data_IF_018123218862
#
_entry.id   IF_018123218862
#
_cell.length_a   1.000
_cell.length_b   1.000
_cell.length_c   1.000
_cell.angle_alpha   90.00
_cell.angle_beta   90.00
_cell.angle_gamma   90.00
#
_symmetry.space_group_name_H-M   'P 1'
#
loop_
_entity.id
_entity.type
_entity.pdbx_description
1 polymer ?
#
# COMPACT_ATOMS: atom_id res chain seq x y z
N UNK A 1 7.17 -7.68 -11.49
CA UNK A 1 6.67 -6.69 -11.44
C UNK A 1 4.52 -7.38 -10.87
N UNK A 2 4.52 -6.21 -10.44
CA UNK A 2 3.23 -6.70 -9.88
C UNK A 2 2.18 -6.14 -10.79
N UNK A 3 1.17 -7.52 -11.16
CA UNK A 3 0.07 -7.33 -12.04
C UNK A 3 -0.79 -6.74 -11.58
N UNK A 4 -0.97 -5.26 -11.94
CA UNK A 4 -1.92 -4.14 -11.62
C UNK A 4 -3.28 -4.54 -12.22
N UNK A 5 -4.27 -5.36 -11.46
CA UNK A 5 -5.59 -5.07 -12.03
C UNK A 5 -6.61 -4.29 -11.76
N UNK A 6 -7.72 -3.68 -13.04
CA UNK A 6 -8.63 -2.77 -12.74
C UNK A 6 -9.81 -3.54 -12.61
N UNK A 7 -10.96 -3.21 -11.85
CA UNK A 7 -12.20 -3.40 -11.49
C UNK A 7 -13.11 -2.46 -11.46
N UNK A 8 -14.20 -2.14 -12.62
CA UNK A 8 -15.15 -1.49 -12.25
C UNK A 8 -16.40 -2.10 -11.84
N UNK A 9 -17.20 -1.08 -11.38
CA UNK A 9 -18.29 -1.42 -10.56
C UNK A 9 -18.69 -0.34 -9.74
N UNK A 10 -20.60 -0.87 -9.37
CA UNK A 10 -20.76 -0.09 -7.95
C UNK A 10 -20.46 -0.70 -6.86
N UNK A 11 -20.14 0.53 -6.14
CA UNK A 11 -20.39 -0.06 -4.29
C UNK A 11 -21.28 -0.32 -3.92
N UNK A 12 -21.19 -1.34 -3.40
CA UNK A 12 -22.99 -2.24 -2.66
C UNK A 12 -22.33 -1.76 -0.58
N UNK A 13 -21.30 -1.63 -0.85
CA UNK A 13 -21.28 -1.73 0.55
C UNK A 13 -19.55 -0.99 1.21
N UNK A 14 -19.23 -0.13 1.64
CA UNK A 14 -18.39 0.57 2.36
C UNK A 14 -18.37 0.23 3.70
N UNK A 15 -17.64 -0.21 4.87
CA UNK A 15 -16.83 -0.57 6.06
C UNK A 15 -15.73 0.06 6.55
N UNK A 16 -15.62 0.95 7.28
CA UNK A 16 -14.22 1.42 7.71
C UNK A 16 -14.00 0.66 8.99
N UNK A 17 -12.86 0.14 8.90
CA UNK A 17 -12.05 -0.03 10.42
C UNK A 17 -10.68 0.18 11.10
N UNK A 18 -10.54 0.54 12.11
CA UNK A 18 -9.51 1.07 13.28
C UNK A 18 -8.40 -0.18 12.89
N UNK A 19 -7.52 -0.18 12.49
CA UNK A 19 -6.65 -0.96 12.72
C UNK A 19 -6.04 -0.97 14.20
N UNK A 20 -6.09 -1.65 15.30
CA UNK A 20 -5.52 -2.09 16.34
C UNK A 20 -4.17 -1.82 16.24
N UNK A 21 -3.13 -1.37 17.01
CA UNK A 21 -1.26 -1.24 17.49
C UNK A 21 -0.89 -1.98 16.35
N UNK A 22 -0.43 -0.93 15.72
CA UNK A 22 0.67 -1.41 14.74
C UNK A 22 1.66 -2.58 14.70
N UNK A 23 1.45 -4.41 14.47
CA UNK A 23 2.90 -5.42 14.71
C UNK A 23 4.13 -5.02 14.33
N UNK A 24 5.01 -5.41 14.75
CA UNK A 24 6.49 -5.62 14.44
C UNK A 24 6.37 -5.43 12.75
N UNK A 25 6.22 -5.76 11.96
CA UNK A 25 6.50 -6.03 10.44
C UNK A 25 5.14 -6.03 9.62
N UNK A 26 4.30 -4.68 10.69
CA UNK A 26 3.23 -4.15 9.81
C UNK A 26 3.58 -2.88 8.73
N UNK A 27 3.12 -3.40 7.81
CA UNK A 27 3.39 -2.45 6.53
C UNK A 27 2.20 -1.74 6.22
N UNK A 28 0.99 -1.06 6.79
CA UNK A 28 0.43 -0.75 7.17
C UNK A 28 0.42 1.03 7.32
N UNK A 29 0.41 1.88 6.16
CA UNK A 29 0.32 3.07 6.55
C UNK A 29 -0.30 3.69 7.13
N UNK A 30 -1.57 3.05 7.23
CA UNK A 30 -2.66 4.23 7.65
C UNK A 30 -3.47 3.09 8.86
N UNK A 31 -3.60 3.59 9.90
CA UNK A 31 -4.54 2.37 10.91
C UNK A 31 -5.74 2.05 10.57
N UNK A 32 -6.03 2.67 9.26
CA UNK A 32 -7.84 3.11 8.89
C UNK A 32 -7.90 1.91 7.46
N UNK A 33 -8.43 0.99 7.91
CA UNK A 33 -8.60 -0.02 6.82
C UNK A 33 -10.26 -0.11 6.67
N UNK A 34 -10.41 0.11 4.95
CA UNK A 34 -11.79 0.07 4.44
C UNK A 34 -11.64 -1.05 3.77
N UNK A 35 -12.99 -2.03 4.04
CA UNK A 35 -13.68 -2.78 3.13
C UNK A 35 -14.56 -2.69 2.22
N UNK A 36 -14.80 -2.75 0.67
CA UNK A 36 -14.74 -2.29 -0.35
C UNK A 36 -16.01 -3.52 -0.81
N UNK A 37 -17.23 -3.32 -0.65
CA UNK A 37 -17.81 -4.41 -1.16
C UNK A 37 -18.36 -4.00 -3.05
N UNK A 38 -17.82 -4.26 -4.03
CA UNK A 38 -18.20 -3.95 -5.13
C UNK A 38 -18.57 -4.92 -5.78
N UNK A 39 -19.97 -4.39 -6.56
CA UNK A 39 -20.46 -5.44 -7.56
C UNK A 39 -20.03 -4.50 -8.80
N UNK A 40 -19.41 -5.86 -9.66
CA UNK A 40 -19.11 -5.48 -11.45
C UNK A 40 -20.31 -5.45 -12.09
N UNK A 41 -20.47 -5.56 -13.17
CA UNK A 41 -21.39 -5.21 -14.68
C UNK A 41 -22.18 -7.21 -14.39
N UNK A 42 -21.32 -7.89 -13.99
CA UNK A 42 -22.05 -9.32 -14.32
C UNK A 42 -22.76 -9.77 -12.67
N UNK A 43 -22.84 -8.44 -11.95
CA UNK A 43 -23.51 -8.51 -10.37
C UNK A 43 -22.51 -9.56 -10.06
N UNK A 44 -21.33 -9.43 -10.50
CA UNK A 44 -20.49 -10.34 -9.02
C UNK A 44 -20.04 -9.50 -8.25
N UNK A 45 -19.91 -10.04 -6.39
CA UNK A 45 -19.52 -9.23 -5.82
C UNK A 45 -18.29 -9.56 -5.55
N UNK A 46 -17.07 -8.33 -5.33
CA UNK A 46 -15.57 -8.18 -5.32
C UNK A 46 -15.10 -7.68 -4.20
N UNK A 47 -14.95 -8.56 -2.81
CA UNK A 47 -14.33 -7.38 -1.59
C UNK A 47 -13.05 -7.11 -2.13
N UNK A 48 -12.72 -5.66 -1.63
CA UNK A 48 -11.49 -4.72 -1.82
C UNK A 48 -11.16 -4.44 -0.57
N UNK A 49 -9.89 -4.50 -0.09
CA UNK A 49 -9.32 -4.16 1.00
C UNK A 49 -8.18 -3.00 0.86
N UNK A 50 -8.69 -1.31 1.34
CA UNK A 50 -8.08 -0.36 1.12
C UNK A 50 -7.53 0.13 2.71
N UNK A 51 -6.39 0.28 2.51
CA UNK A 51 -5.81 1.39 3.87
C UNK A 51 -5.68 2.57 3.38
N UNK A 52 -5.99 3.69 3.79
CA UNK A 52 -6.11 4.74 3.49
C UNK A 52 -6.85 5.65 5.09
N UNK A 53 -7.03 6.91 5.08
CA UNK A 53 -7.37 7.55 6.33
C UNK A 53 -8.78 8.40 5.19
N UNK A 54 -7.87 8.64 4.03
CA UNK A 54 -9.13 9.18 3.15
C UNK A 54 -9.88 8.16 2.06
N UNK A 55 -11.44 8.18 1.75
CA UNK A 55 -12.01 7.56 1.05
C UNK A 55 -13.13 8.60 0.59
N UNK A 56 -13.28 8.80 -0.89
CA UNK A 56 -13.87 9.33 -1.88
C UNK A 56 -15.08 8.78 -2.05
N UNK A 57 -15.38 7.57 -2.15
CA UNK A 57 -16.40 6.86 -2.39
C UNK A 57 -17.27 5.66 -1.45
N UNK A 58 -18.99 6.19 -1.48
CA UNK A 58 -20.06 5.94 -0.66
C UNK A 58 -20.70 4.99 -1.53
N UNK A 59 -21.24 4.16 -0.41
CA UNK A 59 -22.48 3.17 -1.30
C UNK A 59 -23.21 3.87 -2.32
N UNK A 60 -23.23 3.39 -3.74
CA UNK A 60 -24.54 3.39 -4.32
C UNK A 60 -23.33 3.96 -5.39
N UNK A 61 -21.95 4.64 -5.33
CA UNK A 61 -21.14 5.30 -5.84
C UNK A 61 -20.69 4.04 -7.15
N UNK A 62 -20.57 4.42 -8.30
CA UNK A 62 -19.72 3.86 -9.51
C UNK A 62 -18.52 4.58 -9.14
N UNK A 63 -17.29 3.46 -9.20
CA UNK A 63 -15.70 3.57 -9.06
C UNK A 63 -15.36 2.41 -9.76
N UNK A 64 -14.14 2.93 -10.27
CA UNK A 64 -12.97 2.17 -11.10
C UNK A 64 -12.05 2.01 -9.75
N UNK A 65 -11.50 0.79 -9.34
CA UNK A 65 -10.38 0.20 -8.38
C UNK A 65 -9.44 -0.68 -9.14
N UNK A 66 -8.18 -0.16 -8.75
CA UNK A 66 -6.54 -0.80 -9.08
C UNK A 66 -6.15 -1.17 -8.00
N UNK A 67 -5.80 -3.02 -8.20
CA UNK A 67 -6.03 -3.62 -6.77
C UNK A 67 -4.95 -4.23 -7.46
N UNK A 68 -4.11 -4.97 -6.67
CA UNK A 68 -3.03 -5.66 -6.42
C UNK A 68 -3.04 -7.03 -5.38
N UNK A 69 -3.44 -8.44 -6.03
CA UNK A 69 -3.55 -9.09 -5.16
C UNK A 69 -4.89 -9.04 -3.61
N UNK A 70 -5.99 -8.51 -3.91
CA UNK A 70 -6.79 -7.88 -3.61
C UNK A 70 -6.69 -6.79 -2.37
N UNK A 71 -5.80 -5.66 -2.68
CA UNK A 71 -5.56 -5.05 -1.63
C UNK A 71 -5.52 -4.04 -3.40
N UNK A 72 -6.50 -2.72 -3.01
CA UNK A 72 -6.67 -1.57 -3.57
C UNK A 72 -5.28 -0.51 -3.22
N UNK A 73 -5.05 -0.11 -4.62
CA UNK A 73 -3.90 0.49 -4.41
C UNK A 73 -4.12 1.69 -5.26
N UNK A 74 -5.08 2.09 -6.22
CA UNK A 74 -5.91 3.05 -6.39
C UNK A 74 -7.25 3.19 -6.72
N UNK A 75 -7.88 4.24 -6.67
CA UNK A 75 -9.43 4.40 -6.95
C UNK A 75 -9.81 5.35 -7.97
N UNK A 76 -10.74 5.86 -8.85
CA UNK A 76 -11.35 6.83 -9.62
C UNK A 76 -12.78 6.81 -9.22
N UNK A 77 -13.43 7.43 -8.34
CA UNK A 77 -14.94 7.99 -8.76
C UNK A 77 -15.29 8.21 -9.50
N UNK A 78 -16.40 7.27 -10.55
CA UNK A 78 -16.87 7.83 -11.73
C UNK A 78 -18.09 8.81 -11.11
N UNK A 79 -18.80 8.89 -10.09
CA UNK A 79 -19.84 9.68 -10.23
C UNK A 79 -19.78 11.20 -9.49
N UNK A 80 -18.44 11.35 -8.66
CA UNK A 80 -18.21 12.84 -7.98
C UNK A 80 -16.70 13.04 -8.99
N UNK A 81 -15.78 12.27 -10.19
CA UNK A 81 -14.98 12.89 -10.85
C UNK A 81 -13.42 12.56 -9.65
N UNK A 82 -13.78 12.52 -8.65
CA UNK A 82 -12.34 12.02 -7.86
C UNK A 82 -11.49 11.10 -7.73
N UNK A 83 -10.16 11.41 -7.75
CA UNK A 83 -9.35 10.07 -7.64
C UNK A 83 -8.35 10.14 -6.79
N UNK A 84 -7.89 8.74 -6.27
CA UNK A 84 -7.11 8.93 -5.02
C UNK A 84 -6.00 7.67 -5.19
N UNK A 85 -4.82 7.96 -5.33
CA UNK A 85 -3.55 7.21 -5.47
C UNK A 85 -3.78 7.23 -4.04
N UNK A 86 -3.88 5.49 -3.58
CA UNK A 86 -3.22 5.29 -1.92
C UNK A 86 -2.27 4.76 -1.97
N UNK A 87 -1.27 4.89 -2.56
CA UNK A 87 0.31 4.75 -2.36
C UNK A 87 1.01 5.88 -2.11
N UNK A 88 0.32 7.10 -2.57
CA UNK A 88 1.07 8.47 -2.28
C UNK A 88 0.71 9.13 -1.09
N UNK A 89 -0.83 9.11 -1.05
CA UNK A 89 -1.60 9.12 0.42
C UNK A 89 -1.51 8.44 1.53
N UNK A 90 -1.16 7.62 1.48
CA UNK A 90 -0.27 6.69 2.87
C UNK A 90 0.65 5.91 2.43
N UNK A 91 1.85 6.69 2.38
CA UNK A 91 3.33 6.39 2.58
C UNK A 91 3.64 5.00 3.13
N UNK A 92 4.49 4.23 2.53
CA UNK A 92 5.25 3.43 3.55
C UNK A 92 5.67 3.84 4.44
N UNK A 93 6.01 3.30 5.56
CA UNK A 93 7.29 3.68 6.70
C UNK A 93 8.13 3.08 6.21
N UNK A 94 8.97 3.97 5.87
CA UNK A 94 10.58 3.44 5.33
C UNK A 94 11.23 3.12 6.36
N UNK A 95 11.28 3.53 7.42
CA UNK A 95 11.72 2.40 9.05
C UNK A 95 10.59 2.11 9.64
N UNK A 96 11.19 0.78 9.57
CA UNK A 96 9.72 0.00 10.28
C UNK A 96 10.74 -0.33 11.94
N UNK A 97 9.86 -1.22 12.84
CA UNK A 97 9.77 -1.70 13.91
C UNK A 97 10.82 -2.94 13.73
N UNK A 98 10.61 -3.86 13.10
CA UNK A 98 11.24 -4.89 12.95
C UNK A 98 12.55 -4.65 12.82
N UNK A 99 12.92 -3.38 11.72
CA UNK A 99 14.35 -3.07 11.14
C UNK A 99 15.37 -2.36 12.59
N UNK A 100 14.26 -1.86 13.40
CA UNK A 100 15.28 -1.65 14.78
C UNK A 100 15.86 -2.64 15.06
N UNK A 101 14.60 -3.96 15.44
CA UNK A 101 14.89 -4.96 16.66
C UNK A 101 15.95 -5.56 15.84
N UNK A 102 16.76 -5.47 14.26
CA UNK A 102 17.70 -6.40 13.78
C UNK A 102 18.46 -5.49 13.58
N UNK A 103 18.55 -4.47 13.72
CA UNK A 103 19.96 -3.41 13.99
C UNK A 103 20.22 -3.85 15.76
N UNK A 104 19.52 -3.77 16.67
CA UNK A 104 20.02 -3.63 17.58
C UNK A 104 20.33 -5.21 18.47
N UNK A 105 19.51 -5.97 18.07
CA UNK A 105 19.99 -7.77 18.32
C UNK A 105 20.78 -7.90 17.11
N UNK A 106 20.75 -7.46 16.57
CA UNK A 106 21.60 -8.14 15.13
C UNK A 106 23.16 -7.38 15.70
N UNK A 107 23.34 -6.08 16.52
CA UNK A 107 24.66 -5.20 17.06
C UNK A 107 24.77 -6.50 18.28
N UNK A 108 24.23 -6.72 18.87
CA UNK A 108 24.38 -7.48 19.97
C UNK A 108 25.23 -8.75 20.05
N UNK A 109 24.06 -9.91 18.90
CA UNK A 109 24.76 -11.01 18.34
C UNK A 109 26.35 -10.54 17.67
N UNK A 110 26.67 -9.61 17.26
CA UNK A 110 27.79 -9.49 16.96
C UNK A 110 28.85 -9.10 17.59
N UNK A 111 28.47 -8.50 18.98
CA UNK A 111 29.47 -7.98 19.72
C UNK A 111 29.32 -9.90 20.79
N UNK A 112 28.72 -10.38 20.98
CA UNK A 112 28.72 -11.39 21.48
C UNK A 112 29.95 -12.58 20.63
N UNK A 113 29.72 -12.74 19.45
CA UNK A 113 30.57 -13.49 18.82
C UNK A 113 31.96 -13.04 18.37
N UNK A 114 32.14 -11.26 18.37
CA UNK A 114 33.18 -10.76 18.69
C UNK A 114 34.05 -11.16 19.20
N UNK A 115 33.27 -11.32 20.53
CA UNK A 115 33.87 -11.00 22.16
C UNK A 115 33.90 -12.76 22.23
N UNK A 116 33.42 -13.71 21.65
CA UNK A 116 33.81 -15.23 22.10
C UNK A 116 34.55 -15.90 20.79
N UNK A 117 34.38 -15.38 19.72
CA UNK A 117 35.26 -16.20 18.54
C UNK A 117 36.65 -15.16 18.05
N UNK A 118 36.21 -14.07 17.40
CA UNK A 118 37.37 -13.57 17.28
C UNK A 118 36.92 -12.06 16.88
N UNK A 119 37.88 -11.32 16.78
CA UNK A 119 37.46 -9.51 16.81
C UNK A 119 37.12 -9.00 15.16
N UNK A 120 37.51 -9.44 14.01
CA UNK A 120 36.96 -9.62 12.88
C UNK A 120 35.54 -9.64 13.13
N UNK A 121 34.71 -9.84 13.13
CA UNK A 121 33.07 -10.08 13.31
C UNK A 121 32.84 -8.81 13.53
N UNK A 122 33.37 -7.93 14.85
CA UNK A 122 32.77 -6.43 15.20
C UNK A 122 33.30 -5.49 13.49
N UNK A 123 34.31 -5.71 13.12
CA UNK A 123 34.63 -5.20 11.76
C UNK A 123 33.81 -5.16 10.41
N UNK A 124 33.42 -6.22 10.66
CA UNK A 124 32.55 -6.57 8.99
C UNK A 124 31.09 -6.44 9.58
N UNK A 125 30.80 -6.56 10.89
CA UNK A 125 29.39 -7.29 11.27
C UNK A 125 28.92 -5.95 11.33
N UNK A 126 29.14 -4.85 12.10
CA UNK A 126 29.03 -3.32 12.60
C UNK A 126 28.55 -2.74 11.48
N UNK A 127 29.50 -2.68 10.19
CA UNK A 127 29.39 -1.73 9.19
C UNK A 127 28.25 -2.78 8.84
N UNK A 128 28.23 -3.90 8.09
CA UNK A 128 27.04 -4.60 7.51
C UNK A 128 25.58 -3.57 7.68
N UNK A 129 25.25 -4.23 9.50
CA UNK A 129 24.20 -3.80 10.19
C UNK A 129 24.22 -2.51 10.18
N UNK A 130 24.78 -1.47 10.02
CA UNK A 130 24.61 -0.12 9.67
C UNK A 130 24.21 0.03 8.49
N UNK A 131 24.76 0.00 7.35
CA UNK A 131 24.05 -0.42 6.49
C UNK A 131 23.09 -0.80 5.72
N UNK A 132 22.60 -2.14 6.69
CA UNK A 132 20.91 -2.45 6.45
C UNK A 132 20.05 -1.44 6.44
N UNK A 133 19.79 -0.41 7.40
CA UNK A 133 19.10 0.58 7.30
C UNK A 133 19.04 1.29 6.41
N UNK A 134 19.56 2.29 5.76
CA UNK A 134 20.01 2.86 4.80
C UNK A 134 19.22 1.96 3.56
N UNK A 135 19.76 0.48 2.95
CA UNK A 135 19.77 -0.37 2.01
C UNK A 135 17.84 -1.07 2.31
N UNK A 136 17.73 -0.88 3.25
CA UNK A 136 16.17 -0.98 3.10
C UNK A 136 15.16 0.29 3.29
N UNK A 137 15.75 1.61 3.73
CA UNK A 137 15.01 2.64 3.28
C UNK A 137 14.35 2.99 2.12
N UNK A 138 16.16 2.53 1.39
CA UNK A 138 16.28 3.02 -0.13
C UNK A 138 14.96 1.88 -0.88
N UNK A 139 15.30 0.55 -0.86
CA UNK A 139 14.84 -0.11 -1.56
C UNK A 139 12.84 -0.14 -1.08
N UNK A 140 12.29 0.11 -0.22
CA UNK A 140 11.54 0.36 0.11
C UNK A 140 10.70 1.93 -0.86
N UNK A 141 11.27 3.14 -0.50
CA UNK A 141 11.41 4.08 -1.39
C UNK A 141 11.04 3.91 -2.60
N UNK A 142 12.28 3.38 -3.39
CA UNK A 142 12.09 3.12 -4.71
C UNK A 142 10.81 2.07 -5.07
N UNK A 143 10.26 1.08 -4.56
CA UNK A 143 9.39 0.52 -4.39
C UNK A 143 7.95 1.15 -4.41
N UNK A 144 8.15 1.89 -3.69
CA UNK A 144 6.65 3.30 -3.30
C UNK A 144 6.63 3.62 -4.51
N UNK A 145 7.83 4.54 -5.09
CA UNK A 145 7.70 5.41 -6.06
C UNK A 145 7.04 4.62 -7.36
N UNK A 146 7.65 3.55 -7.42
CA UNK A 146 7.63 2.81 -8.43
C UNK A 146 6.20 2.20 -8.85
N UNK A 147 5.38 2.03 -7.58
CA UNK A 147 4.41 1.43 -7.19
C UNK A 147 3.16 3.05 -7.54
N UNK A 148 3.73 3.58 -7.05
CA UNK A 148 2.70 5.36 -6.87
C UNK A 148 2.55 5.44 -8.24
N UNK A 149 3.51 4.87 -9.25
CA UNK A 149 3.62 5.63 -10.62
C UNK A 149 2.69 5.16 -11.76
N UNK A 150 2.98 3.62 -11.21
CA UNK A 150 2.51 2.93 -12.12
C UNK A 150 0.75 3.07 -11.71
N UNK A 151 0.51 3.21 -10.67
CA UNK A 151 -0.92 3.57 -10.20
C UNK A 151 -1.63 4.91 -11.02
N UNK A 152 -0.77 5.97 -10.92
CA UNK A 152 -0.90 7.48 -11.75
C UNK A 152 -0.88 6.81 -12.90
N UNK A 153 -0.29 6.07 -13.71
CA UNK A 153 -0.29 5.65 -15.22
C UNK A 153 -1.43 5.27 -15.81
N UNK A 154 -2.09 4.21 -14.94
CA UNK A 154 -3.38 3.45 -15.10
C UNK A 154 -4.29 4.69 -14.42
N UNK A 155 -4.22 5.62 -14.02
CA UNK A 155 -5.45 6.50 -13.85
C UNK A 155 -5.79 7.54 -14.57
N UNK A 156 -4.92 7.93 -15.12
CA UNK A 156 -4.59 8.77 -16.22
C UNK A 156 -6.07 8.51 -17.51
N UNK A 157 -5.69 7.50 -18.05
CA UNK A 157 -6.47 7.06 -19.23
C UNK A 157 -8.17 6.96 -18.42
N UNK A 158 -8.10 6.19 -17.33
CA UNK A 158 -9.84 6.25 -16.89
C UNK A 158 -9.86 7.51 -16.37
N UNK A 159 -9.82 8.80 -16.20
CA UNK A 159 -9.71 10.01 -16.18
C UNK A 159 -10.59 10.33 -17.29
N UNK A 160 -9.24 10.35 -18.55
CA UNK A 160 -9.96 11.01 -19.83
C UNK A 160 -11.25 9.80 -20.15
N UNK A 161 -11.37 8.75 -20.18
CA UNK A 161 -12.31 8.21 -20.32
C UNK A 161 -13.91 8.79 -20.23
N UNK A 162 -13.55 8.50 -18.99
CA UNK A 162 -14.86 9.08 -17.94
C UNK A 162 -15.00 10.69 -18.09
N UNK A 163 -14.45 11.48 -18.67
CA UNK A 163 -14.45 12.95 -19.51
C UNK A 163 -15.14 12.69 -20.37
N UNK A 164 -15.14 12.07 -21.63
CA UNK A 164 -15.12 11.67 -23.00
C UNK A 164 -16.69 11.32 -22.93
N UNK A 165 -16.61 10.28 -21.91
CA UNK A 165 -18.01 9.09 -21.89
C UNK A 165 -18.34 9.05 -20.62
N UNK A 166 -19.21 10.52 -20.02
CA UNK A 166 -19.52 9.91 -18.22
C UNK A 166 -20.38 8.51 -18.08
N UNK A 167 -20.10 8.20 -17.05
CA UNK A 167 -20.31 6.49 -17.04
C UNK A 167 -21.95 7.58 -16.08
N UNK A 168 -22.95 6.71 -17.06
CA UNK A 168 -24.38 7.06 -17.35
C UNK A 168 -25.31 6.32 -15.45
N UNK A 169 -25.45 6.98 -14.54
CA UNK A 169 -25.86 5.91 -13.56
C UNK A 169 -27.26 5.30 -14.50
N UNK A 170 -27.26 3.96 -14.09
CA UNK A 170 -28.44 2.95 -14.38
C UNK A 170 -29.37 3.69 -13.60
N UNK A 171 -30.17 4.44 -13.35
CA UNK A 171 -31.86 5.07 -12.71
C UNK A 171 -32.54 3.43 -12.67
#
# INVERSE_FOLDING_TARGET
MYVLETLTGRLIEARRYLNRIPGLRDDDPSRERWELWLADASNREHKIVVYSRCMPARAGHAVTVIHYGGRGVGLYNLSIGMRVNFVLENPIALLRSIDVVVIVFGSFGALMLGAYWHPMVLLIGLPLLALYGPVAMLSRRHYQVSLANQVEEMLDPIQVEDVVKPFKPRR
#
